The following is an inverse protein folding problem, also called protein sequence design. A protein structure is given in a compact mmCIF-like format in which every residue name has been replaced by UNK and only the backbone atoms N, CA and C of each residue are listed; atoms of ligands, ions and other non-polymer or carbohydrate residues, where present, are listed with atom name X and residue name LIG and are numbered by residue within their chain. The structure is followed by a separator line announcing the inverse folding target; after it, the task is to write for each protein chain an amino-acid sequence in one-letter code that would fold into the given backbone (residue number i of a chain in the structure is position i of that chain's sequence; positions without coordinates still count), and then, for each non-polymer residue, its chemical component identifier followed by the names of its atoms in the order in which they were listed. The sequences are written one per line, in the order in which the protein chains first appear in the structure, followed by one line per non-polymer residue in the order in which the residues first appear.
data_IF_098724821177
#
_entry.id   IF_098724821177
#
_cell.length_a   1.000
_cell.length_b   1.000
_cell.length_c   1.000
_cell.angle_alpha   90.00
_cell.angle_beta   90.00
_cell.angle_gamma   90.00
#
_symmetry.space_group_name_H-M   'P 1'
#
loop_
_entity.id
_entity.type
_entity.pdbx_description
1 polymer ?
#
# COMPACT_ATOMS: atom_id res chain seq x y z
N UNK A 1 15.90 -18.23 8.88
CA UNK A 1 14.68 -17.74 7.45
C UNK A 1 13.52 -17.66 7.13
N UNK A 2 12.81 -18.34 8.01
CA UNK A 2 11.52 -17.78 7.56
C UNK A 2 10.83 -16.35 8.64
N UNK A 3 11.51 -16.66 9.86
CA UNK A 3 11.04 -15.30 10.88
C UNK A 3 11.87 -13.93 10.39
N UNK A 4 12.97 -14.23 9.87
CA UNK A 4 13.58 -13.04 8.70
C UNK A 4 12.44 -12.58 7.30
N UNK A 5 12.30 -13.30 7.00
CA UNK A 5 11.62 -12.74 5.70
C UNK A 5 10.14 -12.17 5.77
N UNK A 6 9.43 -13.01 7.12
CA UNK A 6 8.23 -12.59 7.86
C UNK A 6 8.48 -11.08 8.25
N UNK A 7 9.33 -11.02 8.91
CA UNK A 7 9.43 -9.30 9.58
C UNK A 7 10.00 -8.21 8.19
N UNK A 8 10.55 -8.76 7.34
CA UNK A 8 10.35 -8.20 6.18
C UNK A 8 8.87 -7.53 5.77
N UNK A 9 8.65 -8.89 5.44
CA UNK A 9 6.63 -8.40 4.62
C UNK A 9 5.58 -8.18 6.05
N UNK A 10 6.01 -8.03 6.65
CA UNK A 10 5.32 -7.45 7.96
C UNK A 10 5.34 -5.97 7.48
N UNK A 11 7.01 -5.40 8.10
CA UNK A 11 7.22 -4.25 7.63
C UNK A 11 6.62 -3.68 6.32
N UNK A 12 6.86 -4.48 5.54
CA UNK A 12 6.33 -3.69 3.86
C UNK A 12 4.50 -3.47 4.32
N UNK A 13 4.03 -4.72 4.31
CA UNK A 13 2.40 -4.20 4.58
C UNK A 13 2.22 -3.25 5.29
N UNK A 14 2.58 -3.41 6.80
CA UNK A 14 2.13 -2.08 7.36
C UNK A 14 2.75 -0.78 6.90
N UNK A 15 3.93 -0.35 6.27
CA UNK A 15 3.86 0.92 5.60
C UNK A 15 2.93 1.13 4.16
N UNK A 16 2.56 -0.13 3.63
CA UNK A 16 1.38 0.00 2.45
C UNK A 16 0.16 0.41 2.83
N UNK A 17 -0.03 -0.28 4.72
CA UNK A 17 -1.45 0.35 5.05
C UNK A 17 -1.50 1.81 5.76
N UNK A 18 -0.54 1.89 5.73
CA UNK A 18 -0.30 3.22 6.91
C UNK A 18 -0.72 4.63 5.51
N UNK A 19 -0.09 4.35 4.06
CA UNK A 19 -0.05 5.36 3.50
C UNK A 19 -1.39 5.51 3.06
N UNK A 20 -1.91 4.06 2.46
CA UNK A 20 -3.51 3.86 2.15
C UNK A 20 -4.86 4.17 2.88
N UNK A 21 -4.35 4.30 4.53
CA UNK A 21 -5.15 4.72 5.48
C UNK A 21 -5.78 6.22 5.47
N UNK A 22 -4.22 6.85 5.04
CA UNK A 22 -3.88 7.99 5.30
C UNK A 22 -4.57 8.85 3.74
N UNK A 23 -4.54 8.06 2.73
CA UNK A 23 -5.02 8.88 1.23
C UNK A 23 -6.51 8.54 1.77
N UNK A 24 -6.89 7.58 2.13
CA UNK A 24 -8.67 7.38 2.51
C UNK A 24 -8.96 8.52 3.35
N UNK A 25 -8.49 8.87 4.41
CA UNK A 25 -8.71 9.81 5.50
C UNK A 25 -8.66 11.01 4.29
N UNK A 26 -7.78 11.60 4.07
CA UNK A 26 -7.51 12.67 2.57
C UNK A 26 -8.95 12.67 1.83
N UNK A 27 -9.48 11.55 1.03
CA UNK A 27 -10.57 11.38 0.33
C UNK A 27 -11.50 11.27 1.18
N UNK A 28 -12.09 11.32 2.55
CA UNK A 28 -12.98 11.31 3.38
C UNK A 28 -14.07 9.99 3.30
N UNK A 29 -13.40 9.15 2.32
CA UNK A 29 -14.16 7.74 2.65
C UNK A 29 -13.62 6.68 3.56
N UNK A 30 -14.46 5.85 4.34
CA UNK A 30 -14.83 4.84 5.47
C UNK A 30 -13.88 3.75 4.75
N UNK A 31 -13.71 3.65 3.53
CA UNK A 31 -13.69 2.32 3.45
C UNK A 31 -12.41 2.46 2.01
N UNK A 32 -11.47 1.57 2.32
CA UNK A 32 -9.96 1.54 1.54
C UNK A 32 -10.25 0.54 0.10
N UNK A 33 -10.49 1.00 -0.77
CA UNK A 33 -10.25 0.24 -2.16
C UNK A 33 -8.96 -0.21 -2.54
N UNK A 34 -9.60 -0.94 -3.64
CA UNK A 34 -8.01 -1.59 -3.94
C UNK A 34 -7.04 -0.62 -4.95
N UNK A 35 -7.94 0.59 -5.85
CA UNK A 35 -7.36 1.81 -5.97
C UNK A 35 -6.56 2.59 -5.36
N UNK A 36 -7.05 2.54 -4.19
CA UNK A 36 -6.53 3.33 -3.37
C UNK A 36 -4.98 2.71 -2.55
N UNK A 37 -4.95 1.64 -2.56
CA UNK A 37 -3.66 0.68 -2.67
C UNK A 37 -2.60 1.08 -3.65
N UNK A 38 -3.39 0.74 -5.00
CA UNK A 38 -2.57 0.87 -6.28
C UNK A 38 -1.98 2.67 -6.16
N UNK A 39 -2.83 3.64 -5.98
CA UNK A 39 -2.25 4.62 -5.78
C UNK A 39 -1.05 4.77 -5.15
N UNK A 40 -1.39 4.76 -3.77
CA UNK A 40 0.06 4.60 -2.69
C UNK A 40 1.05 4.00 -3.07
N UNK A 41 0.88 2.32 -3.83
CA UNK A 41 2.31 1.88 -4.55
C UNK A 41 2.85 2.77 -5.18
N UNK A 42 2.01 3.39 -5.97
CA UNK A 42 2.43 3.94 -7.26
C UNK A 42 2.90 5.20 -7.16
N UNK A 43 2.76 5.61 -5.91
CA UNK A 43 3.32 7.19 -5.32
C UNK A 43 5.00 6.61 -4.19
N UNK A 44 5.06 5.21 -3.56
CA UNK A 44 6.04 4.94 -3.25
C UNK A 44 6.95 4.09 -4.52
N UNK A 45 6.66 4.22 -6.10
CA UNK A 45 7.62 3.97 -6.76
C UNK A 45 7.43 2.32 -7.02
N UNK A 46 6.67 1.68 -5.92
CA UNK A 46 6.09 0.19 -6.49
C UNK A 46 4.79 -0.17 -7.18
N UNK A 47 5.09 -0.80 -8.39
CA UNK A 47 4.16 -1.05 -9.24
C UNK A 47 3.20 -2.25 -9.15
N UNK A 48 2.46 -2.48 -8.41
CA UNK A 48 1.47 -3.77 -8.31
C UNK A 48 1.43 -4.74 -9.36
N UNK A 49 1.05 -3.77 -10.71
CA UNK A 49 0.89 -3.89 -11.73
C UNK A 49 1.04 -2.99 -12.81
N UNK A 50 1.53 -3.36 -14.20
CA UNK A 50 1.99 -2.30 -14.42
C UNK A 50 0.52 -1.33 -14.87
N UNK A 51 -0.11 -0.98 -14.94
CA UNK A 51 -1.18 0.36 -15.14
C UNK A 51 -1.04 1.52 -15.30
N UNK A 52 -0.11 1.57 -16.58
CA UNK A 52 0.48 3.05 -16.84
C UNK A 52 0.44 2.97 -18.49
N UNK A 53 -0.77 3.06 -19.02
CA UNK A 53 -0.22 3.58 -20.60
C UNK A 53 0.19 2.58 -21.65
#
# INVERSE_FOLDING_TARGET
MYEETRGVLKVFLENVIRDAVTYCKHAKKKTVTAMDVVYTLKRQGRILYGLGG
#
